data_IF_308996091005
#
_entry.id   IF_308996091005
#
_cell.length_a   1.000
_cell.length_b   1.000
_cell.length_c   1.000
_cell.angle_alpha   90.00
_cell.angle_beta   90.00
_cell.angle_gamma   90.00
#
_symmetry.space_group_name_H-M   'P 1'
#
loop_
_entity.id
_entity.type
_entity.pdbx_description
1 polymer ?
#
# COMPACT_ATOMS: atom_id res chain seq x y z
N UNK A 1 12.63 14.14 8.38
CA UNK A 1 12.52 13.30 7.59
C UNK A 1 11.93 12.44 7.56
N UNK A 2 11.79 11.28 6.18
CA UNK A 2 10.96 10.14 6.54
C UNK A 2 11.92 9.27 6.91
N UNK A 3 11.29 8.36 7.87
CA UNK A 3 11.24 6.47 7.93
C UNK A 3 10.22 6.02 7.22
N UNK A 4 10.77 4.95 6.50
CA UNK A 4 10.04 3.67 5.85
C UNK A 4 10.64 2.31 6.74
N UNK A 5 9.80 1.86 7.50
CA UNK A 5 9.58 0.29 7.82
C UNK A 5 8.83 -1.06 7.39
N UNK A 6 9.18 -1.66 6.59
CA UNK A 6 8.45 -2.36 6.11
C UNK A 6 8.15 -3.78 7.32
N UNK A 7 6.72 -3.52 7.82
CA UNK A 7 6.09 -4.43 8.69
C UNK A 7 5.74 -5.28 7.97
N UNK A 8 5.22 -5.97 6.80
CA UNK A 8 5.10 -6.93 5.84
C UNK A 8 5.28 -6.91 4.57
N UNK A 9 5.46 -7.99 3.87
CA UNK A 9 5.97 -7.64 2.02
C UNK A 9 5.64 -9.04 1.81
N UNK A 10 4.40 -9.73 1.63
CA UNK A 10 4.11 -10.93 1.09
C UNK A 10 2.87 -11.53 1.50
N UNK A 11 2.38 -12.16 0.60
CA UNK A 11 0.81 -12.64 0.47
C UNK A 11 0.17 -12.71 1.83
N UNK A 12 0.63 -13.38 2.67
CA UNK A 12 0.29 -13.08 3.93
C UNK A 12 -0.20 -12.01 4.65
N UNK A 13 0.33 -10.96 4.17
CA UNK A 13 -0.07 -9.27 4.66
C UNK A 13 1.23 -8.38 4.56
N UNK A 14 0.86 -7.37 3.90
CA UNK A 14 1.57 -6.67 3.15
C UNK A 14 0.88 -5.05 4.09
N UNK A 15 2.42 -4.49 4.63
CA UNK A 15 1.90 -3.50 5.98
C UNK A 15 3.22 -2.64 6.16
N UNK A 16 3.33 -1.36 5.95
CA UNK A 16 4.43 -0.16 5.92
C UNK A 16 4.25 0.46 7.28
N UNK A 17 5.54 0.92 7.34
CA UNK A 17 5.13 2.30 8.64
C UNK A 17 5.93 3.50 7.75
N UNK A 18 5.21 4.28 7.25
CA UNK A 18 5.68 5.84 6.87
C UNK A 18 5.53 6.57 7.73
N UNK A 19 6.47 7.37 8.42
CA UNK A 19 6.71 8.42 9.53
C UNK A 19 8.16 9.46 9.55
N UNK A 20 7.46 10.57 9.90
CA UNK A 20 8.32 12.00 10.28
C UNK A 20 8.26 11.74 11.97
N UNK A 21 8.73 12.96 12.16
CA UNK A 21 9.32 13.27 13.68
C UNK A 21 7.91 13.50 14.53
N UNK A 22 7.25 14.10 13.57
CA UNK A 22 5.43 14.74 13.55
C UNK A 22 4.28 14.06 13.17
N UNK A 23 4.50 12.72 12.66
CA UNK A 23 3.38 11.91 11.76
C UNK A 23 4.18 10.59 11.51
N UNK A 24 2.93 9.48 11.58
CA UNK A 24 3.43 7.87 11.83
C UNK A 24 1.59 7.11 10.80
N UNK A 25 2.08 7.15 9.88
CA UNK A 25 1.16 6.64 8.94
C UNK A 25 1.24 5.04 9.10
N UNK A 26 0.13 4.06 8.94
CA UNK A 26 0.21 2.73 8.61
C UNK A 26 -0.03 2.71 7.15
N UNK A 27 0.33 2.00 6.27
CA UNK A 27 0.01 2.06 4.70
C UNK A 27 -0.09 0.48 5.18
N UNK A 28 -1.36 0.24 5.18
CA UNK A 28 -2.08 -1.08 4.73
C UNK A 28 -1.95 -1.80 6.05
N UNK A 29 -3.05 -2.71 6.31
CA UNK A 29 -2.80 -3.53 7.72
C UNK A 29 -2.95 -5.44 7.27
N UNK A 30 -2.25 -5.09 6.47
CA UNK A 30 -2.45 -6.99 5.95
C UNK A 30 -1.99 -8.02 6.71
N UNK A 31 -1.36 -7.76 7.98
CA UNK A 31 -0.99 -8.38 9.13
C UNK A 31 -1.97 -8.82 10.21
N UNK A 32 -2.15 -9.95 11.00
CA UNK A 32 -3.04 -9.87 12.00
C UNK A 32 -2.93 -8.98 13.09
N UNK A 33 -3.82 -8.70 13.75
CA UNK A 33 -3.46 -7.11 14.70
C UNK A 33 -2.35 -7.28 15.93
N UNK A 34 -1.81 -8.86 16.66
CA UNK A 34 -1.06 -8.69 17.30
C UNK A 34 0.23 -8.74 16.62
N UNK A 35 0.09 -9.27 15.10
CA UNK A 35 1.67 -8.68 14.44
C UNK A 35 1.91 -7.90 14.37
N UNK A 36 0.67 -6.73 13.75
CA UNK A 36 0.80 -5.27 13.79
C UNK A 36 1.67 -5.06 15.13
N UNK A 37 0.56 -5.07 16.45
CA UNK A 37 1.51 -4.20 17.49
C UNK A 37 2.61 -4.84 17.84
N UNK A 38 3.00 -6.13 17.55
CA UNK A 38 3.98 -6.44 18.02
C UNK A 38 5.16 -5.68 16.87
N UNK A 39 5.36 -5.80 15.88
CA UNK A 39 6.23 -5.18 15.03
C UNK A 39 6.33 -3.38 15.08
N UNK A 40 5.01 -2.80 15.52
CA UNK A 40 4.97 -1.43 15.91
C UNK A 40 6.15 -1.45 17.27
N UNK A 41 5.88 -2.31 17.90
CA UNK A 41 6.45 -2.06 19.21
C UNK A 41 7.78 -2.53 18.68
N UNK A 42 8.13 -3.33 18.46
CA UNK A 42 9.79 -3.45 17.18
C UNK A 42 10.15 -1.90 17.11
N UNK A 43 9.53 -0.94 16.28
CA UNK A 43 9.87 0.33 15.86
C UNK A 43 9.61 1.51 16.98
N UNK A 44 9.33 0.89 18.44
CA UNK A 44 8.96 2.07 19.58
C UNK A 44 7.39 2.74 18.88
N UNK A 45 7.06 2.14 18.66
CA UNK A 45 5.30 3.39 18.70
C UNK A 45 4.73 2.06 18.87
N UNK A 46 3.32 2.66 20.05
CA UNK A 46 2.23 2.13 19.76
C UNK A 46 1.27 2.32 18.78
N UNK A 47 0.26 1.53 19.34
CA UNK A 47 -1.00 1.52 17.71
C UNK A 47 -1.91 2.62 18.64
N UNK A 48 -1.65 3.43 19.41
CA UNK A 48 -2.49 4.32 19.29
C UNK A 48 -1.65 5.90 18.89
N UNK A 49 -0.39 5.32 18.88
CA UNK A 49 0.43 7.18 18.28
C UNK A 49 0.48 7.17 16.81
N UNK A 50 -0.50 6.34 16.01
CA UNK A 50 -0.50 6.06 14.40
C UNK A 50 -1.91 7.77 14.22
N UNK A 51 -1.07 8.10 13.62
CA UNK A 51 -2.09 9.41 12.59
C UNK A 51 -3.68 8.83 12.01
N UNK A 52 -2.80 7.70 11.36
CA UNK A 52 -3.65 6.99 10.45
C UNK A 52 -3.17 5.92 9.74
N UNK A 53 -4.71 4.76 9.34
CA UNK A 53 -4.21 3.92 8.34
C UNK A 53 -4.76 4.20 7.26
N UNK A 54 -3.82 4.35 6.04
CA UNK A 54 -3.69 4.92 4.59
C UNK A 54 -3.94 3.20 3.67
N UNK A 55 -4.94 2.96 3.30
CA UNK A 55 -5.00 1.85 2.34
C UNK A 55 -4.73 1.61 0.70
N UNK A 56 -4.20 1.02 0.40
CA UNK A 56 -3.66 0.91 -1.19
C UNK A 56 -5.46 0.56 -1.53
N UNK A 57 -5.98 -0.60 -1.47
CA UNK A 57 -6.94 -1.45 -1.67
C UNK A 57 -7.26 -2.20 -0.66
N UNK A 58 -8.81 -3.00 -1.29
CA UNK A 58 -9.68 -3.70 -0.07
C UNK A 58 -9.25 -5.57 -0.02
N UNK A 59 -8.02 -5.89 -0.85
CA UNK A 59 -7.57 -7.41 -0.78
C UNK A 59 -7.16 -7.48 0.30
N UNK A 60 -7.43 -8.97 0.90
CA UNK A 60 -7.47 -9.40 2.38
C UNK A 60 -6.11 -9.34 3.02
N UNK A 61 -4.96 -9.11 2.06
CA UNK A 61 -3.72 -9.29 2.91
C UNK A 61 -3.30 -7.98 2.45
N UNK A 62 -4.38 -7.14 2.86
CA UNK A 62 -4.10 -5.44 2.97
C UNK A 62 -5.03 -5.27 3.87
N UNK A 63 -6.15 -5.51 4.86
CA UNK A 63 -7.10 -5.29 5.16
C UNK A 63 -7.05 -6.41 6.53
N UNK A 64 -6.85 -7.63 6.29
CA UNK A 64 -7.39 -8.36 7.77
C UNK A 64 -7.28 -8.14 9.22
N UNK A 65 -6.01 -7.44 9.50
CA UNK A 65 -5.97 -6.54 10.87
C UNK A 65 -6.88 -5.54 11.04
N UNK A 66 -6.97 -5.17 9.94
CA UNK A 66 -7.82 -3.52 10.76
C UNK A 66 -8.81 -3.86 11.49
N UNK A 67 -9.82 -4.84 11.07
CA UNK A 67 -11.20 -4.96 12.20
C UNK A 67 -10.56 -4.76 13.47
N UNK A 68 -9.52 -6.10 14.21
CA UNK A 68 -9.34 -6.11 15.68
C UNK A 68 -8.71 -4.80 15.85
N UNK A 69 -7.54 -4.33 14.92
CA UNK A 69 -6.98 -2.82 15.05
C UNK A 69 -7.47 -1.97 15.56
N UNK A 70 -8.63 -1.28 14.23
CA UNK A 70 -9.21 -0.31 15.03
C UNK A 70 -10.27 -0.24 16.09
N UNK A 71 -11.14 -1.65 16.42
CA UNK A 71 -11.81 -1.45 17.55
C UNK A 71 -11.04 -1.25 18.46
N UNK A 72 -9.98 -1.65 18.64
CA UNK A 72 -8.85 -1.40 20.26
C UNK A 72 -8.52 -0.14 20.48
N UNK A 73 -8.08 0.54 18.69
CA UNK A 73 -7.09 2.07 18.88
C UNK A 73 -8.24 3.01 18.58
N UNK A 74 -9.41 2.96 17.77
CA UNK A 74 -10.37 4.16 17.31
C UNK A 74 -9.18 4.85 16.22
N UNK A 75 -8.35 4.40 15.36
CA UNK A 75 -7.32 5.06 14.57
C UNK A 75 -7.97 5.54 13.44
N UNK A 76 -7.81 6.71 12.72
CA UNK A 76 -8.51 7.00 11.38
C UNK A 76 -8.47 6.42 10.50
N UNK A 77 -8.96 5.79 9.67
CA UNK A 77 -8.73 5.14 8.09
C UNK A 77 -9.21 6.15 7.00
N UNK A 78 -7.99 6.16 6.43
CA UNK A 78 -8.15 6.72 4.65
C UNK A 78 -7.97 5.84 3.60
N UNK A 79 -9.03 6.27 2.70
CA UNK A 79 -9.25 5.55 1.47
C UNK A 79 -9.84 6.26 0.64
N UNK A 80 -10.27 5.58 -0.74
CA UNK A 80 -11.22 6.15 -1.61
C UNK A 80 -12.63 5.55 -1.25
N UNK A 81 -13.71 5.91 -1.79
CA UNK A 81 -15.23 5.87 -1.90
C UNK A 81 -15.29 4.34 -1.28
N UNK A 82 -14.67 3.94 -2.86
CA UNK A 82 -15.29 2.16 -3.53
C UNK A 82 -14.46 1.26 -2.32
N UNK A 83 -13.11 1.33 -1.89
CA UNK A 83 -12.58 0.67 -1.06
C UNK A 83 -13.01 0.81 0.46
N UNK A 84 -13.56 1.89 0.86
CA UNK A 84 -14.36 1.53 2.12
C UNK A 84 -15.39 1.07 1.77
N UNK A 85 -16.73 1.41 0.86
CA UNK A 85 -17.72 0.51 0.33
C UNK A 85 -17.20 -1.01 1.04
N UNK A 86 -16.58 -1.72 0.00
CA UNK A 86 -16.09 -3.11 -0.02
C UNK A 86 -15.54 -3.56 1.31
N UNK A 87 -14.75 -2.78 1.97
CA UNK A 87 -14.23 -3.32 3.28
C UNK A 87 -15.63 -3.09 4.06
N UNK A 88 -15.92 -2.14 4.34
CA UNK A 88 -16.95 -2.03 5.24
C UNK A 88 -18.39 -3.08 5.57
N UNK A 89 -18.65 -3.33 3.88
CA UNK A 89 -19.40 -5.14 3.91
C UNK A 89 -18.68 -6.39 4.15
N UNK A 90 -17.62 -6.13 4.45
CA UNK A 90 -16.82 -7.53 4.94
C UNK A 90 -16.11 -7.33 6.21
N UNK A 91 -15.88 -6.16 6.80
CA UNK A 91 -15.10 -5.81 7.86
C UNK A 91 -15.41 -4.71 8.56
N UNK A 92 -14.90 -4.46 9.53
CA UNK A 92 -15.23 -2.92 10.03
C UNK A 92 -16.36 -2.23 9.82
N UNK A 93 -17.55 -2.73 9.44
CA UNK A 93 -18.93 -2.24 9.77
C UNK A 93 -19.35 -1.17 10.94
N UNK A 94 -18.79 -1.51 11.80
CA UNK A 94 -18.60 -0.77 13.27
C UNK A 94 -17.92 0.37 13.27
N UNK A 95 -16.94 0.53 12.68
CA UNK A 95 -15.56 2.04 12.30
C UNK A 95 -16.15 3.27 11.93
N UNK A 96 -15.84 3.89 12.57
CA UNK A 96 -16.88 5.52 12.52
C UNK A 96 -15.69 6.49 11.99
N UNK A 97 -14.65 6.24 12.36
CA UNK A 97 -13.41 7.10 11.96
C UNK A 97 -12.75 7.11 10.66
N UNK A 98 -13.72 7.10 9.39
CA UNK A 98 -13.56 7.09 8.41
C UNK A 98 -12.82 8.48 7.41
N UNK A 99 -11.96 8.46 6.56
CA UNK A 99 -11.38 9.73 6.03
C UNK A 99 -11.16 9.09 4.55
N UNK A 100 -12.52 9.73 4.29
CA UNK A 100 -12.58 9.59 2.68
C UNK A 100 -11.49 10.59 1.82
N UNK A 101 -11.01 10.12 1.05
CA UNK A 101 -10.32 10.85 -0.17
C UNK A 101 -10.72 10.54 -1.38
N UNK A 102 -10.44 11.03 -2.80
CA UNK A 102 -10.76 10.91 -3.96
C UNK A 102 -9.52 10.72 -4.60
N UNK A 103 -9.59 9.88 -5.31
CA UNK A 103 -8.34 9.15 -6.14
C UNK A 103 -8.12 9.85 -7.20
N UNK A 104 -6.97 10.10 -7.11
CA UNK A 104 -5.75 11.65 -7.41
C UNK A 104 -5.54 12.69 -6.81
N UNK A 105 -6.38 12.39 -5.84
CA UNK A 105 -6.10 13.79 -5.09
C UNK A 105 -5.29 14.17 -4.31
N UNK A 106 -5.07 14.76 -3.83
CA UNK A 106 -3.58 15.50 -2.48
C UNK A 106 -4.73 16.10 -1.10
N UNK A 107 -3.72 15.15 0.04
CA UNK A 107 -4.29 15.46 1.30
C UNK A 107 -3.10 15.78 2.55
N UNK A 108 -2.88 15.93 3.65
CA UNK A 108 -2.44 16.18 3.90
C UNK A 108 -2.88 15.26 5.50
N UNK A 109 -1.91 14.45 6.03
CA UNK A 109 -1.93 13.94 7.42
C UNK A 109 -0.73 14.41 8.12
N UNK A 110 -0.79 15.56 8.66
CA UNK A 110 0.21 16.11 10.20
C UNK A 110 0.91 16.91 9.12
N UNK A 111 2.34 16.45 9.28
CA UNK A 111 2.94 17.21 8.33
C UNK A 111 3.27 16.60 7.00
N UNK A 112 2.67 15.71 6.70
CA UNK A 112 3.51 14.54 5.42
C UNK A 112 1.81 15.09 4.11
N UNK A 113 2.42 15.48 3.35
CA UNK A 113 1.37 15.61 2.45
C UNK A 113 1.26 14.27 1.52
N UNK A 114 0.28 13.66 0.70
CA UNK A 114 -0.35 12.17 0.97
C UNK A 114 -0.80 12.62 -0.95
N UNK A 115 -0.27 11.85 -2.03
CA UNK A 115 -1.19 12.29 -3.62
C UNK A 115 -1.33 10.93 -3.72
N UNK A 116 -3.03 10.83 -4.28
CA UNK A 116 -2.87 9.12 -4.29
C UNK A 116 -2.77 9.50 -5.91
N UNK A 117 -2.47 7.96 -6.53
CA UNK A 117 -2.95 7.93 -8.30
C UNK A 117 -3.28 6.66 -8.31
N UNK A 118 -4.15 6.23 -9.06
CA UNK A 118 -4.79 5.02 -9.86
C UNK A 118 -3.32 4.24 -10.59
N UNK A 119 -3.45 2.66 -10.27
CA UNK A 119 -2.84 1.81 -10.54
C UNK A 119 -3.69 0.67 -11.12
N UNK A 120 -3.16 -0.01 -12.20
CA UNK A 120 -3.87 -1.17 -12.58
C UNK A 120 -3.14 -2.34 -11.98
N UNK A 121 -4.38 -2.87 -11.11
CA UNK A 121 -4.78 -4.08 -10.27
C UNK A 121 -6.29 -4.57 -10.63
N UNK A 122 -6.31 -6.05 -9.83
CA UNK A 122 -7.52 -6.53 -9.69
C UNK A 122 -8.32 -6.58 -8.45
N UNK A 123 -8.58 -4.85 -8.34
CA UNK A 123 -9.18 -4.41 -6.72
C UNK A 123 -10.23 -3.74 -7.43
N UNK A 124 -11.61 -3.12 -6.32
CA UNK A 124 -12.10 -2.35 -7.20
C UNK A 124 -11.93 -0.86 -7.14
N UNK A 125 -11.02 -0.14 -6.64
CA UNK A 125 -10.38 1.38 -7.17
C UNK A 125 -8.76 1.59 -6.56
N UNK A 126 -7.99 0.16 -6.91
CA UNK A 126 -6.74 0.55 -6.06
C UNK A 126 -5.96 1.78 -6.68
N UNK A 127 -5.26 2.43 -5.82
CA UNK A 127 -4.25 3.53 -5.74
C UNK A 127 -2.65 2.66 -4.87
N UNK A 128 -2.07 4.09 -5.45
CA UNK A 128 -0.26 3.81 -4.95
C UNK A 128 -0.36 5.46 -4.72
N UNK A 129 0.92 5.82 -3.75
CA UNK A 129 1.01 6.95 -3.20
C UNK A 129 2.53 7.43 -3.10
N UNK A 130 2.03 8.95 -3.18
CA UNK A 130 3.45 9.73 -3.69
C UNK A 130 3.23 10.62 -2.02
N UNK A 131 4.62 10.38 -1.02
CA UNK A 131 4.40 11.21 0.44
C UNK A 131 5.24 12.06 0.00
N UNK A 132 4.89 13.33 0.63
CA UNK A 132 6.01 14.27 0.48
C UNK A 132 6.09 15.33 1.96
N UNK A 133 7.18 15.34 2.19
CA UNK A 133 7.73 15.86 3.68
C UNK A 133 8.68 17.09 3.89
N UNK A 134 8.47 18.15 3.46
CA UNK A 134 9.77 19.27 3.29
C UNK A 134 10.40 19.01 2.01
N UNK A 135 11.70 18.71 1.77
CA UNK A 135 12.24 18.79 0.43
C UNK A 135 12.11 17.24 0.20
N UNK A 136 12.19 16.31 1.27
CA UNK A 136 12.17 14.57 0.77
C UNK A 136 10.73 13.97 0.09
N UNK A 137 10.35 13.12 -0.69
CA UNK A 137 9.48 12.64 -1.24
C UNK A 137 9.82 11.36 -1.38
N UNK A 138 8.81 10.45 -0.78
CA UNK A 138 8.71 8.71 -1.22
C UNK A 138 7.39 8.54 -1.48
N UNK A 139 7.85 7.35 -2.35
CA UNK A 139 6.63 6.80 -3.44
C UNK A 139 6.45 5.54 -3.12
N UNK A 140 5.55 5.00 -3.31
CA UNK A 140 4.43 3.65 -2.61
C UNK A 140 3.54 3.33 -3.79
N UNK A 141 4.08 1.56 -4.33
CA UNK A 141 3.44 1.51 -5.21
C UNK A 141 3.54 -0.25 -5.21
N UNK A 142 2.68 -0.83 -4.90
CA UNK A 142 2.46 -2.49 -4.31
C UNK A 142 1.72 -2.67 -5.40
N UNK A 143 1.04 -3.92 -5.44
CA UNK A 143 0.44 -4.36 -6.12
C UNK A 143 -0.07 -3.95 -8.00
N UNK A 144 1.04 -3.77 -8.46
CA UNK A 144 1.06 -3.40 -9.95
C UNK A 144 1.07 -3.79 -11.13
N UNK A 145 -0.39 -4.23 -11.58
CA UNK A 145 0.12 -5.01 -12.59
C UNK A 145 0.50 -4.37 -14.56
N UNK A 146 0.63 -3.19 -14.62
CA UNK A 146 1.35 -2.50 -15.77
C UNK A 146 1.22 -1.25 -15.20
N UNK A 147 3.14 -0.62 -15.34
CA UNK A 147 3.47 0.30 -14.90
C UNK A 147 2.34 1.76 -15.96
N UNK A 148 1.85 2.41 -15.58
CA UNK A 148 1.28 3.49 -16.29
C UNK A 148 2.04 4.95 -16.96
N UNK A 149 1.96 5.71 -17.75
CA UNK A 149 2.76 7.13 -17.83
C UNK A 149 2.05 7.61 -16.25
N UNK A 150 1.19 7.32 -15.95
CA UNK A 150 0.87 8.31 -15.19
C UNK A 150 1.63 7.78 -13.71
N UNK A 151 1.68 6.57 -13.03
CA UNK A 151 2.50 6.24 -12.32
C UNK A 151 4.09 6.81 -12.76
N UNK A 152 4.51 6.93 -13.71
CA UNK A 152 6.03 7.26 -13.99
C UNK A 152 6.24 9.12 -13.57
N UNK A 153 5.01 9.76 -14.10
CA UNK A 153 5.39 10.97 -13.62
C UNK A 153 5.01 11.34 -12.32
N UNK A 154 4.08 10.93 -11.30
CA UNK A 154 3.84 10.76 -9.98
C UNK A 154 4.84 10.56 -9.26
N UNK A 155 5.93 8.86 -9.86
CA UNK A 155 6.94 8.98 -8.99
C UNK A 155 7.97 9.68 -9.81
N UNK A 156 8.21 10.64 -10.38
CA UNK A 156 9.25 11.05 -10.93
C UNK A 156 10.17 11.93 -10.36
N UNK A 157 10.18 12.45 -9.15
CA UNK A 157 10.26 13.64 -8.13
C UNK A 157 10.77 12.94 -6.44
N UNK A 158 10.68 11.72 -7.10
CA UNK A 158 10.83 10.62 -5.40
C UNK A 158 11.95 10.37 -5.04
N UNK A 159 12.73 10.55 -3.92
CA UNK A 159 13.94 10.15 -3.36
C UNK A 159 13.99 8.77 -3.42
N UNK A 160 13.01 8.06 -2.24
CA UNK A 160 12.33 6.85 -2.26
C UNK A 160 11.34 6.02 -2.52
N UNK A 161 11.91 4.71 -3.47
CA UNK A 161 10.72 4.05 -4.21
C UNK A 161 10.69 2.78 -3.63
N UNK A 162 9.54 2.51 -2.75
CA UNK A 162 8.63 0.89 -2.36
C UNK A 162 8.41 0.62 -3.65
N UNK A 163 8.82 -0.28 -4.51
CA UNK A 163 8.29 -1.31 -5.51
C UNK A 163 7.97 -2.21 -5.36
N UNK A 164 7.27 -2.81 -5.75
CA UNK A 164 6.37 -4.85 -5.70
C UNK A 164 7.61 -5.35 -6.96
N UNK A 165 8.19 -6.37 -6.72
CA UNK A 165 8.71 -7.38 -7.43
C UNK A 165 8.16 -8.39 -7.23
N UNK A 166 6.69 -9.12 -7.88
CA UNK A 166 5.89 -10.25 -7.24
C UNK A 166 6.53 -11.42 -7.36
N UNK A 167 6.70 -11.39 -9.30
CA UNK A 167 7.81 -12.89 -9.19
C UNK A 167 8.89 -12.98 -10.77
N UNK A 168 9.30 -13.99 -11.23
CA UNK A 168 10.36 -14.10 -11.84
C UNK A 168 9.45 -15.00 -13.54
N UNK A 169 9.60 -14.34 -14.34
CA UNK A 169 8.76 -15.14 -15.40
C UNK A 169 8.92 -16.35 -15.74
N UNK A 170 10.37 -16.63 -15.87
CA UNK A 170 10.46 -18.53 -15.91
C UNK A 170 10.22 -18.94 -14.69
N UNK A 171 10.30 -18.72 -13.60
CA UNK A 171 10.20 -19.26 -12.27
C UNK A 171 8.18 -19.11 -12.14
N UNK A 172 7.84 -18.22 -12.77
CA UNK A 172 6.51 -18.77 -12.60
C UNK A 172 6.10 -19.86 -13.50
N UNK A 173 6.69 -19.21 -14.91
CA UNK A 173 6.35 -20.56 -16.05
C UNK A 173 6.42 -21.67 -15.68
N UNK A 174 7.41 -22.32 -14.78
CA UNK A 174 7.59 -23.26 -14.72
C UNK A 174 7.23 -24.01 -13.28
N UNK A 175 6.61 -22.92 -12.78
CA UNK A 175 6.23 -23.62 -11.42
C UNK A 175 5.16 -24.43 -11.67
N UNK A 176 5.27 -25.71 -11.11
CA UNK A 176 4.37 -27.36 -11.29
C UNK A 176 3.14 -27.33 -10.52
N UNK A 177 2.61 -25.82 -9.44
CA UNK A 177 1.81 -26.65 -8.53
C UNK A 177 0.85 -25.37 -8.31
N UNK A 178 1.05 -23.84 -9.43
CA UNK A 178 0.26 -23.04 -9.91
C UNK A 178 -0.64 -23.34 -11.25
N UNK A 179 -1.98 -23.22 -10.91
CA UNK A 179 -2.59 -23.27 -12.42
C UNK A 179 -2.17 -22.56 -12.80
N UNK A 180 -2.18 -22.97 -14.70
CA UNK A 180 -2.26 -21.95 -16.07
C UNK A 180 -3.29 -20.76 -15.60
N UNK A 181 -4.52 -20.66 -15.00
CA UNK A 181 -5.70 -19.24 -15.36
C UNK A 181 -4.87 -18.94 -14.21
N UNK A 182 -4.03 -18.90 -13.14
CA UNK A 182 -3.15 -18.47 -11.50
C UNK A 182 -2.46 -18.04 -12.72
N UNK A 183 -1.34 -18.63 -13.12
CA UNK A 183 -0.22 -17.88 -13.86
C UNK A 183 -0.41 -16.72 -14.85
N UNK A 184 -1.64 -16.68 -15.91
CA UNK A 184 -2.10 -15.72 -16.57
C UNK A 184 -2.58 -14.36 -15.48
N UNK A 185 -3.37 -14.79 -14.65
CA UNK A 185 -3.55 -13.42 -13.69
C UNK A 185 -2.61 -12.90 -13.61
N UNK A 186 -1.92 -13.26 -12.75
CA UNK A 186 -0.87 -13.17 -12.06
C UNK A 186 0.08 -11.83 -13.12
N UNK A 187 0.70 -12.41 -14.77
CA UNK A 187 0.93 -11.93 -15.93
C UNK A 187 -0.17 -10.87 -16.10
N UNK A 188 -1.13 -10.83 -15.90
CA UNK A 188 -1.93 -9.82 -17.00
C UNK A 188 -1.33 -8.66 -16.25
N UNK A 189 -1.98 -7.34 -17.26
CA UNK A 189 -2.09 -5.54 -16.88
C UNK A 189 -2.62 -5.71 -15.17
N UNK A 190 -3.45 -6.19 -14.96
CA UNK A 190 -3.95 -6.21 -13.77
C UNK A 190 -3.53 -7.00 -12.43
N UNK A 191 -2.56 -8.14 -12.85
CA UNK A 191 -1.90 -8.67 -11.76
C UNK A 191 -1.04 -7.94 -11.36
N UNK A 192 0.21 -8.51 -11.28
CA UNK A 192 1.32 -7.65 -10.65
C UNK A 192 2.62 -7.80 -11.74
N UNK A 193 3.80 -6.98 -11.18
CA UNK A 193 5.01 -6.57 -11.76
C UNK A 193 5.81 -8.02 -11.92
N UNK A 194 6.27 -8.04 -13.25
CA UNK A 194 7.77 -9.15 -12.98
C UNK A 194 8.97 -8.69 -12.49
N UNK A 195 10.04 -8.97 -12.22
CA UNK A 195 11.25 -8.21 -11.86
C UNK A 195 11.56 -7.99 -12.72
N UNK A 196 11.40 -8.00 -13.96
CA UNK A 196 12.04 -7.22 -14.98
C UNK A 196 11.13 -5.76 -15.59
N UNK A 197 9.70 -6.32 -15.28
CA UNK A 197 9.07 -4.99 -15.37
C UNK A 197 8.99 -3.55 -14.63
N UNK A 198 9.72 -3.84 -12.95
CA UNK A 198 9.78 -3.44 -11.69
C UNK A 198 11.22 -3.06 -12.33
N UNK A 199 12.44 -3.58 -13.10
CA UNK A 199 13.19 -2.77 -13.38
C UNK A 199 13.05 -1.74 -14.12
N UNK A 200 12.42 -2.07 -15.45
CA UNK A 200 12.20 -0.80 -16.38
C UNK A 200 11.08 0.06 -15.75
N UNK A 201 10.69 0.13 -14.77
CA UNK A 201 9.83 1.34 -14.08
C UNK A 201 11.00 2.27 -13.82
N UNK A 202 11.87 1.25 -12.51
CA UNK A 202 13.25 1.92 -12.17
C UNK A 202 13.95 2.82 -13.19
N UNK A 203 14.10 2.43 -14.35
CA UNK A 203 15.22 2.93 -15.42
C UNK A 203 14.33 4.53 -16.29
N UNK A 204 13.07 4.13 -15.49
CA UNK A 204 12.41 5.16 -16.47
C UNK A 204 12.53 6.77 -15.33
N UNK A 205 12.81 6.09 -14.07
CA UNK A 205 12.80 6.98 -12.84
C UNK A 205 14.00 7.68 -12.77
N UNK A 206 15.18 6.98 -13.02
CA UNK A 206 16.55 7.38 -12.87
C UNK A 206 17.06 8.31 -13.57
N UNK A 207 17.60 9.43 -13.32
CA UNK A 207 17.85 10.97 -13.95
C UNK A 207 18.72 10.68 -15.17
#
# INVERSE_FOLDING_TARGET
MFSLTMLGSGSAGNSALVATDHCRILVDGGLSARQLVFRLALCGILPNELDGVLLTHEHGDHVCGLEVLCRKFQIPIYCNALTAEAIRYGSLGEHRNWRIFRTGAAFSICDITVESFSVPHDAVEPVGFAFHAGASALGYITDLGQATRLTIERLREVQTLVIETNHDEKLLQNDPHRPWPVKQRIQSRHGHLSNAAAAAVIEQLLP
#
